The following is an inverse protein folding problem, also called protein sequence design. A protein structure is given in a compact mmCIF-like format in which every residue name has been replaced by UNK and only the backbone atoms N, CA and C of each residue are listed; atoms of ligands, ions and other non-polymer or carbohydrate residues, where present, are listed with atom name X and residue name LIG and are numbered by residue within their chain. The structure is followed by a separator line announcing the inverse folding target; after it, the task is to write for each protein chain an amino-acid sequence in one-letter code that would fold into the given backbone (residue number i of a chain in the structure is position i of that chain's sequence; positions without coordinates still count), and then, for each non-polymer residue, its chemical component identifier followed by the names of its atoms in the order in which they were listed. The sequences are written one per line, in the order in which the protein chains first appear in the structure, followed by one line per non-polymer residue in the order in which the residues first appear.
data_IF_830964195159
#
_entry.id   IF_830964195159
#
_cell.length_a   1.000
_cell.length_b   1.000
_cell.length_c   1.000
_cell.angle_alpha   90.00
_cell.angle_beta   90.00
_cell.angle_gamma   90.00
#
_symmetry.space_group_name_H-M   'P 1'
#
loop_
_entity.id
_entity.type
_entity.pdbx_description
1 polymer ?
#
# COMPACT_ATOMS: atom_id res chain seq x y z
N UNK A 1 -1.38 -23.37 -29.88
CA UNK A 1 -1.55 -23.14 -27.98
C UNK A 1 -0.78 -22.36 -26.80
N UNK A 2 -0.37 -20.80 -27.14
CA UNK A 2 0.26 -20.58 -26.54
C UNK A 2 0.23 -20.85 -24.78
N UNK A 3 1.16 -21.59 -23.82
CA UNK A 3 1.11 -22.08 -22.98
C UNK A 3 1.10 -20.49 -22.31
N UNK A 4 0.17 -20.17 -21.44
CA UNK A 4 -0.75 -19.04 -20.65
C UNK A 4 0.94 -19.49 -19.46
N UNK A 5 1.23 -18.39 -19.47
CA UNK A 5 2.81 -17.76 -18.75
C UNK A 5 2.03 -17.71 -17.30
N UNK A 6 2.47 -18.66 -16.44
CA UNK A 6 2.14 -18.55 -15.07
C UNK A 6 2.70 -17.57 -13.97
N UNK A 7 1.54 -16.81 -13.50
CA UNK A 7 2.00 -16.06 -12.76
C UNK A 7 3.08 -15.81 -11.72
N UNK A 8 3.44 -14.68 -11.14
CA UNK A 8 5.01 -14.95 -10.56
C UNK A 8 5.51 -13.67 -9.72
N UNK A 9 5.72 -14.06 -8.65
CA UNK A 9 6.53 -12.75 -7.81
C UNK A 9 7.66 -13.27 -6.88
N UNK A 10 8.25 -12.14 -6.82
CA UNK A 10 9.69 -12.10 -6.32
C UNK A 10 9.30 -10.56 -5.11
N UNK A 11 9.69 -10.70 -3.56
CA UNK A 11 9.19 -9.85 -3.05
C UNK A 11 10.57 -10.04 -1.89
N UNK A 12 11.13 -8.68 -0.92
CA UNK A 12 11.88 -8.14 -0.68
C UNK A 12 11.95 -7.31 0.56
N UNK A 13 12.73 -7.26 1.67
CA UNK A 13 11.87 -6.31 2.89
C UNK A 13 13.32 -5.96 3.22
N UNK A 14 13.34 -4.93 3.44
CA UNK A 14 14.70 -3.96 4.17
C UNK A 14 13.98 -3.27 5.48
N UNK A 15 13.87 -3.46 6.58
CA UNK A 15 13.12 -3.11 7.74
C UNK A 15 14.02 -1.83 8.31
N UNK A 16 15.09 -1.68 8.14
CA UNK A 16 15.77 -1.23 8.64
C UNK A 16 16.10 0.50 7.65
N UNK A 17 14.90 0.58 6.55
CA UNK A 17 15.28 1.43 5.73
C UNK A 17 13.63 1.64 5.59
N UNK A 18 12.71 0.81 6.44
CA UNK A 18 11.20 0.87 6.09
C UNK A 18 10.82 1.39 4.48
N UNK A 19 11.38 0.33 3.69
CA UNK A 19 11.45 0.04 2.44
C UNK A 19 11.04 -1.94 2.11
N UNK A 20 10.29 -1.72 1.58
CA UNK A 20 9.94 -3.43 0.71
C UNK A 20 9.73 -3.34 -1.15
N UNK A 21 10.40 -4.39 -1.75
CA UNK A 21 10.48 -4.36 -3.19
C UNK A 21 9.44 -5.52 -3.74
N UNK A 22 8.73 -5.02 -4.83
CA UNK A 22 7.69 -6.42 -4.93
C UNK A 22 8.31 -6.39 -6.89
N UNK A 23 8.73 -7.22 -7.37
CA UNK A 23 8.64 -7.34 -8.67
C UNK A 23 7.62 -8.66 -8.80
N UNK A 24 6.62 -8.59 -10.28
CA UNK A 24 5.68 -9.22 -10.31
C UNK A 24 5.13 -9.58 -11.85
N UNK A 25 4.72 -10.68 -12.07
CA UNK A 25 3.74 -10.82 -13.51
C UNK A 25 2.31 -11.36 -13.11
N UNK A 26 1.36 -10.97 -13.64
CA UNK A 26 0.28 -10.97 -13.46
C UNK A 26 -0.89 -10.46 -14.56
N UNK A 27 -1.31 -12.21 -14.96
CA UNK A 27 -2.01 -12.15 -15.67
C UNK A 27 -3.94 -12.14 -15.63
N UNK A 28 -4.12 -12.54 -14.19
CA UNK A 28 -5.37 -12.71 -13.67
C UNK A 28 -5.62 -12.42 -13.01
N UNK A 29 -4.34 -11.92 -11.70
CA UNK A 29 -5.03 -11.38 -10.67
C UNK A 29 -5.53 -10.24 -10.86
N UNK A 30 -6.46 -9.82 -9.76
CA UNK A 30 -7.09 -8.35 -9.64
C UNK A 30 -6.82 -8.13 -8.49
N UNK A 31 -5.89 -6.94 -7.81
CA UNK A 31 -6.30 -6.30 -6.11
C UNK A 31 -8.04 -5.83 -6.22
N UNK A 32 -8.15 -6.80 -4.98
CA UNK A 32 -9.46 -5.53 -4.49
C UNK A 32 -9.02 -4.26 -4.19
N UNK A 33 -10.44 -3.71 -4.41
CA UNK A 33 -10.51 -1.91 -3.72
C UNK A 33 -9.83 -2.03 -2.23
N UNK A 34 -8.88 -0.83 -2.36
CA UNK A 34 -8.51 -0.86 -0.75
C UNK A 34 -7.02 0.22 -0.73
N UNK A 35 -7.18 0.93 0.15
CA UNK A 35 -6.16 1.54 1.12
C UNK A 35 -4.77 0.80 1.25
N UNK A 36 -3.59 1.67 1.62
CA UNK A 36 -2.64 1.05 2.72
C UNK A 36 -2.26 2.72 3.08
N UNK A 37 -1.14 2.76 4.25
CA UNK A 37 -0.66 3.62 5.03
C UNK A 37 0.89 3.75 4.62
N UNK A 38 1.37 3.32 3.54
CA UNK A 38 2.44 3.17 2.60
C UNK A 38 2.72 4.15 1.37
N UNK A 39 3.45 4.20 0.57
CA UNK A 39 3.38 4.75 -0.63
C UNK A 39 3.78 3.58 -1.44
N UNK A 40 3.39 3.86 -2.38
CA UNK A 40 3.50 3.00 -3.64
C UNK A 40 4.23 3.25 -4.57
N UNK A 41 5.58 3.25 -4.88
CA UNK A 41 6.15 3.32 -5.97
C UNK A 41 6.53 2.77 -7.35
N UNK A 42 6.80 2.67 -8.24
CA UNK A 42 7.42 1.72 -8.74
C UNK A 42 7.33 1.94 -10.51
N UNK A 43 7.42 1.05 -11.33
CA UNK A 43 7.48 0.97 -12.74
C UNK A 43 7.02 -0.05 -13.40
N UNK A 44 6.11 0.41 -14.45
CA UNK A 44 5.69 -0.68 -15.23
C UNK A 44 7.09 -0.95 -16.80
N UNK A 45 7.33 -2.55 -16.44
CA UNK A 45 8.59 -2.94 -17.28
C UNK A 45 7.86 -3.63 -18.62
N UNK A 46 6.61 -4.36 -18.33
CA UNK A 46 5.80 -4.97 -19.77
C UNK A 46 4.44 -4.78 -19.49
N UNK A 47 3.66 -5.14 -20.61
CA UNK A 47 2.01 -4.96 -20.81
C UNK A 47 1.69 -3.49 -20.00
N UNK A 48 0.61 -3.83 -19.71
CA UNK A 48 -0.24 -2.57 -18.98
C UNK A 48 -1.71 -2.95 -17.42
N UNK A 49 -1.00 -2.44 -16.93
CA UNK A 49 -2.60 -2.65 -15.47
C UNK A 49 -3.14 -1.18 -15.96
N UNK A 50 -4.56 -1.56 -15.62
CA UNK A 50 -5.50 -0.62 -15.12
C UNK A 50 -5.78 -0.05 -13.99
N UNK A 51 -5.25 0.99 -13.28
CA UNK A 51 -5.49 1.51 -12.06
C UNK A 51 -6.96 2.52 -12.32
N UNK A 52 -7.70 1.79 -11.18
CA UNK A 52 -8.59 2.93 -10.72
C UNK A 52 -8.56 3.44 -9.33
N UNK A 53 -8.83 4.34 -8.97
CA UNK A 53 -8.25 5.41 -7.99
C UNK A 53 -9.78 6.31 -7.43
N UNK A 54 -9.75 6.55 -6.20
CA UNK A 54 -11.27 7.25 -5.99
C UNK A 54 -11.51 8.43 -6.49
N UNK A 55 -11.12 8.60 -7.59
CA UNK A 55 -11.16 10.14 -8.39
C UNK A 55 -10.84 9.60 -9.64
N UNK A 56 -11.36 9.23 -10.81
CA UNK A 56 -10.94 8.54 -12.12
C UNK A 56 -10.30 7.23 -11.94
N UNK A 57 -9.24 7.33 -12.86
CA UNK A 57 -7.83 5.99 -13.22
C UNK A 57 -7.03 6.52 -14.52
N UNK A 58 -6.27 5.28 -14.45
CA UNK A 58 -5.13 5.39 -15.94
C UNK A 58 -5.36 4.31 -15.82
N UNK A 59 -4.57 4.21 -17.15
CA UNK A 59 -3.80 2.81 -17.26
C UNK A 59 -2.22 3.21 -17.51
N UNK A 60 -1.58 2.48 -16.69
CA UNK A 60 0.26 2.48 -17.05
C UNK A 60 0.49 2.32 -18.25
N UNK A 61 1.61 2.61 -18.98
CA UNK A 61 2.00 1.95 -20.12
C UNK A 61 3.22 1.76 -19.81
N UNK A 62 3.84 0.64 -20.46
CA UNK A 62 5.39 0.26 -20.29
C UNK A 62 6.24 1.75 -20.28
N UNK A 63 7.25 1.62 -19.29
CA UNK A 63 8.22 2.73 -19.28
C UNK A 63 8.04 3.60 -18.40
N UNK A 64 6.14 3.66 -17.88
CA UNK A 64 6.00 4.75 -17.20
C UNK A 64 6.22 4.54 -15.73
N UNK A 65 6.31 5.79 -14.62
CA UNK A 65 6.12 5.14 -12.86
C UNK A 65 4.73 5.63 -12.53
N UNK A 66 4.79 4.94 -11.37
CA UNK A 66 3.36 4.65 -10.89
C UNK A 66 3.11 5.37 -9.35
N UNK A 67 2.18 5.97 -8.94
CA UNK A 67 2.57 6.80 -7.57
C UNK A 67 0.93 6.31 -6.81
N UNK A 68 1.00 5.99 -5.78
CA UNK A 68 0.18 5.69 -4.94
C UNK A 68 0.38 6.33 -3.62
N UNK A 69 -0.54 6.94 -3.41
CA UNK A 69 -0.33 8.27 -1.56
C UNK A 69 -0.59 6.98 -0.11
N UNK A 70 -0.31 7.28 0.79
CA UNK A 70 -0.78 6.74 2.00
C UNK A 70 -2.51 7.10 1.97
N UNK A 71 -3.23 6.15 2.42
CA UNK A 71 -4.79 6.46 2.59
C UNK A 71 -5.28 6.23 0.82
N UNK A 72 -4.90 6.77 -0.35
CA UNK A 72 -5.66 6.79 -1.70
C UNK A 72 -6.15 5.08 -2.32
N UNK A 73 -7.80 5.52 -2.07
CA UNK A 73 -8.14 4.51 -2.39
C UNK A 73 -7.84 4.14 -3.84
N UNK A 74 -7.78 2.30 -4.01
CA UNK A 74 -7.24 2.07 -5.55
C UNK A 74 -7.65 0.28 -5.75
N UNK A 75 -8.00 0.30 -6.59
CA UNK A 75 -7.69 -1.26 -7.54
C UNK A 75 -6.36 -0.99 -8.58
N UNK A 76 -6.75 -2.59 -9.16
CA UNK A 76 -5.48 -2.75 -10.62
C UNK A 76 -6.04 -4.36 -10.63
N UNK A 77 -6.22 -4.09 -12.27
CA UNK A 77 -5.68 -5.55 -12.71
C UNK A 77 -5.19 -5.35 -14.48
N UNK A 78 -5.04 -6.35 -15.08
CA UNK A 78 -4.55 -6.49 -15.98
C UNK A 78 -5.22 -5.63 -16.92
N UNK A 79 -5.17 -5.14 -18.20
CA UNK A 79 -6.02 -4.42 -19.19
C UNK A 79 -5.98 -5.87 -20.35
N UNK A 80 -5.41 -6.84 -20.05
CA UNK A 80 -5.97 -8.04 -21.50
C UNK A 80 -5.26 -8.93 -20.95
N UNK A 81 -5.63 -10.34 -21.35
CA UNK A 81 -5.01 -11.98 -21.07
C UNK A 81 -3.61 -12.10 -21.20
N UNK A 82 -2.50 -11.02 -21.81
CA UNK A 82 -1.20 -10.85 -21.63
C UNK A 82 -0.63 -10.29 -20.36
N UNK A 83 -1.59 -9.93 -19.45
CA UNK A 83 -1.02 -9.40 -18.04
C UNK A 83 0.34 -8.84 -18.27
N UNK A 84 0.72 -7.90 -17.31
CA UNK A 84 1.67 -7.03 -17.18
C UNK A 84 2.90 -7.43 -16.25
N UNK A 85 3.97 -6.62 -16.37
CA UNK A 85 5.22 -6.96 -14.83
C UNK A 85 5.38 -5.51 -14.72
N UNK A 86 5.43 -5.55 -13.25
CA UNK A 86 5.86 -4.33 -12.87
C UNK A 86 6.66 -4.28 -11.53
N UNK A 87 7.53 -3.45 -11.03
CA UNK A 87 8.45 -3.20 -10.29
C UNK A 87 8.21 -2.36 -9.40
N UNK A 88 7.69 -2.80 -8.27
CA UNK A 88 7.23 -1.73 -7.03
C UNK A 88 8.05 -1.71 -5.65
N UNK A 89 7.93 -0.85 -5.27
CA UNK A 89 9.07 -0.36 -3.69
C UNK A 89 7.63 0.64 -3.24
N UNK A 90 7.29 -0.39 -2.09
CA UNK A 90 6.51 0.26 -0.56
C UNK A 90 7.65 0.62 0.48
N UNK A 91 7.05 2.11 0.72
CA UNK A 91 7.87 3.23 1.63
C UNK A 91 7.11 3.68 2.32
N UNK A 92 7.43 3.38 3.75
CA UNK A 92 7.10 4.27 5.09
C UNK A 92 7.29 5.69 4.85
N UNK A 93 5.83 6.02 5.37
CA UNK A 93 5.76 7.75 5.07
C UNK A 93 6.76 8.28 6.12
N UNK A 94 7.51 7.84 7.44
CA UNK A 94 8.51 8.45 7.60
C UNK A 94 9.37 8.62 7.33
N UNK A 95 10.06 7.98 6.36
CA UNK A 95 11.13 7.95 5.31
C UNK A 95 10.71 9.25 4.09
N UNK A 96 9.71 9.50 3.46
CA UNK A 96 9.19 10.64 2.91
C UNK A 96 9.41 11.82 3.61
N UNK A 97 9.20 11.87 5.20
CA UNK A 97 8.94 12.95 5.81
C UNK A 97 10.53 13.18 6.29
N UNK A 98 11.32 12.60 6.48
CA UNK A 98 12.80 12.97 7.08
C UNK A 98 13.31 13.53 5.74
N UNK A 99 12.60 12.92 4.32
CA UNK A 99 13.66 13.82 2.85
C UNK A 99 12.75 15.29 3.05
N UNK A 100 11.53 15.06 3.65
CA UNK A 100 10.88 16.91 3.25
C UNK A 100 12.18 17.43 4.39
N UNK A 101 12.14 16.85 5.33
CA UNK A 101 13.12 17.82 6.70
C UNK A 101 14.44 18.29 5.86
N UNK A 102 15.06 17.25 4.88
CA UNK A 102 16.07 17.82 4.83
C UNK A 102 16.28 18.80 3.63
N UNK A 103 15.28 19.24 2.80
CA UNK A 103 14.75 20.23 2.35
C UNK A 103 14.02 21.55 2.52
N UNK A 104 14.53 21.67 4.34
CA UNK A 104 13.90 22.55 4.91
C UNK A 104 12.18 22.65 4.48
N UNK A 105 11.82 21.70 4.67
CA UNK A 105 10.26 21.96 4.18
C UNK A 105 9.29 21.73 5.45
N UNK A 106 8.69 22.92 5.54
CA UNK A 106 8.14 22.66 7.16
C UNK A 106 7.08 21.98 6.78
N UNK A 107 7.14 20.83 7.41
CA UNK A 107 5.92 19.64 7.61
C UNK A 107 5.15 19.90 8.29
N UNK A 108 4.10 20.76 7.98
CA UNK A 108 2.52 21.28 8.87
C UNK A 108 1.86 19.67 8.29
N UNK A 109 1.88 19.17 7.18
CA UNK A 109 0.81 18.36 6.42
C UNK A 109 1.90 16.64 5.78
N UNK A 110 1.26 16.05 6.09
CA UNK A 110 1.52 14.52 5.53
C UNK A 110 2.13 14.65 3.67
N UNK A 111 3.03 15.03 3.53
CA UNK A 111 3.75 14.97 2.03
C UNK A 111 2.81 14.19 1.07
N UNK A 112 2.38 14.22 0.15
CA UNK A 112 2.10 14.05 -0.76
C UNK A 112 2.43 14.32 -2.18
N UNK A 113 2.52 13.24 -3.56
CA UNK A 113 2.88 13.04 -4.51
C UNK A 113 1.47 13.73 -5.31
N UNK A 114 1.76 14.57 -6.31
CA UNK A 114 0.86 15.42 -6.92
C UNK A 114 0.01 14.81 -8.13
N UNK A 115 1.10 13.59 -8.70
CA UNK A 115 0.28 12.72 -9.87
C UNK A 115 0.59 11.26 -9.40
N UNK A 116 -0.47 10.44 -9.86
CA UNK A 116 -0.59 8.84 -9.91
C UNK A 116 0.40 7.91 -10.93
N UNK A 117 0.13 8.84 -11.88
CA UNK A 117 1.03 8.78 -13.20
C UNK A 117 2.12 8.95 -13.64
N UNK A 118 3.38 9.15 -14.14
CA UNK A 118 4.04 9.62 -14.42
C UNK A 118 4.74 9.09 -15.72
N UNK A 119 5.63 10.16 -17.01
CA UNK A 119 6.22 9.77 -17.72
C UNK A 119 7.54 10.37 -17.65
N UNK A 120 7.62 10.03 -16.87
CA UNK A 120 9.38 10.86 -16.62
C UNK A 120 10.80 9.99 -16.37
N UNK A 121 11.38 9.77 -17.91
CA UNK A 121 12.44 9.21 -17.92
C UNK A 121 13.08 8.54 -17.15
N UNK A 122 13.99 10.16 -16.25
CA UNK A 122 14.91 9.78 -15.25
C UNK A 122 14.18 9.26 -14.19
N UNK A 123 12.87 9.59 -13.51
CA UNK A 123 12.42 8.88 -12.79
C UNK A 123 12.00 7.75 -12.95
N UNK A 124 11.39 6.81 -14.04
CA UNK A 124 11.47 5.67 -14.62
C UNK A 124 12.91 5.15 -14.53
N UNK A 125 14.19 5.63 -14.43
CA UNK A 125 15.31 4.78 -14.62
C UNK A 125 15.80 4.66 -13.17
N UNK A 126 15.41 5.78 -12.37
CA UNK A 126 16.12 5.54 -10.77
C UNK A 126 15.22 4.71 -10.04
N UNK A 127 13.70 4.83 -10.22
CA UNK A 127 12.99 3.70 -9.80
C UNK A 127 13.47 2.28 -10.18
N UNK A 128 13.68 2.30 -11.03
CA UNK A 128 13.91 0.78 -11.94
C UNK A 128 15.31 0.38 -11.24
N UNK A 129 16.54 1.66 -11.00
CA UNK A 129 18.29 1.15 -10.65
C UNK A 129 17.90 1.08 -8.89
N UNK A 130 16.75 1.97 -8.03
CA UNK A 130 16.49 1.50 -6.49
C UNK A 130 15.59 0.29 -6.75
N UNK A 131 15.06 -0.63 -7.71
CA UNK A 131 14.05 -1.85 -7.07
C UNK A 131 15.14 -2.99 -7.39
N UNK A 132 15.98 -2.60 -8.51
CA UNK A 132 17.48 -3.70 -8.96
C UNK A 132 17.78 -3.65 -7.69
N UNK A 133 18.70 -2.65 -6.75
CA UNK A 133 19.76 -2.57 -6.11
C UNK A 133 18.67 -3.31 -4.56
N UNK A 134 17.75 -3.12 -4.75
CA UNK A 134 16.73 -3.60 -3.10
C UNK A 134 16.94 -5.56 -3.39
N UNK A 135 16.88 -5.84 -4.66
CA UNK A 135 17.15 -7.30 -5.13
C UNK A 135 18.44 -7.64 -5.14
N UNK A 136 19.63 -7.30 -5.32
CA UNK A 136 20.50 -7.64 -5.52
C UNK A 136 21.52 -6.94 -4.82
N UNK A 137 21.59 -6.33 -3.70
CA UNK A 137 22.49 -5.44 -3.02
C UNK A 137 22.44 -6.49 -1.69
N UNK A 138 22.99 -6.24 -0.81
CA UNK A 138 23.15 -6.62 0.90
C UNK A 138 24.04 -5.64 1.27
N UNK A 139 24.99 -4.64 1.16
CA UNK A 139 25.27 -3.42 2.02
C UNK A 139 24.21 -2.42 2.23
N UNK A 140 23.86 -2.06 3.27
CA UNK A 140 22.85 -1.31 3.87
C UNK A 140 22.69 -0.04 3.40
N UNK A 141 24.45 0.77 3.48
CA UNK A 141 25.10 1.87 2.71
C UNK A 141 24.28 2.31 1.07
N UNK A 142 24.78 0.89 0.58
CA UNK A 142 24.54 0.94 -0.87
C UNK A 142 23.07 1.26 -1.16
N UNK A 143 22.33 0.40 -0.60
CA UNK A 143 20.28 0.47 -0.55
C UNK A 143 19.79 2.12 -0.36
N UNK A 144 20.61 1.92 0.83
CA UNK A 144 20.01 3.49 1.54
C UNK A 144 20.47 5.12 0.06
N UNK A 145 21.70 5.01 0.10
CA UNK A 145 21.86 5.85 -0.93
C UNK A 145 20.91 5.87 -2.23
N UNK A 146 20.84 4.19 -2.47
CA UNK A 146 20.05 4.16 -4.06
C UNK A 146 18.93 4.85 -3.87
N UNK A 147 18.27 4.58 -2.86
CA UNK A 147 16.48 5.37 -2.21
C UNK A 147 16.37 6.78 -2.33
N UNK A 148 18.03 7.65 -1.41
CA UNK A 148 17.71 8.60 -1.82
C UNK A 148 18.18 9.33 -3.11
N UNK A 149 18.59 8.78 -3.80
CA UNK A 149 19.23 8.95 -5.41
C UNK A 149 17.79 9.13 -6.40
N UNK A 150 16.83 7.87 -5.88
CA UNK A 150 15.29 7.78 -6.60
C UNK A 150 14.68 8.63 -5.75
N UNK A 151 14.40 9.01 -4.48
CA UNK A 151 13.06 9.68 -4.20
C UNK A 151 13.69 11.00 -4.18
N UNK A 152 14.58 11.82 -4.12
CA UNK A 152 15.04 13.27 -3.70
C UNK A 152 15.04 13.79 -5.41
N UNK A 153 15.02 13.20 -6.47
CA UNK A 153 13.91 13.67 -7.52
C UNK A 153 12.78 13.52 -7.55
N UNK A 154 12.17 12.97 -7.91
CA UNK A 154 10.76 12.52 -7.51
C UNK A 154 9.91 13.59 -6.27
N UNK A 155 10.70 13.49 -5.13
CA UNK A 155 9.86 14.80 -4.25
C UNK A 155 10.40 16.24 -4.78
N UNK A 156 11.15 16.24 -5.26
CA UNK A 156 11.63 18.06 -6.30
C UNK A 156 10.56 18.14 -6.97
N UNK A 157 9.80 17.18 -7.66
CA UNK A 157 9.32 17.39 -9.03
C UNK A 157 8.15 17.27 -8.86
N UNK A 158 7.24 16.35 -7.96
CA UNK A 158 6.23 15.92 -7.89
C UNK A 158 5.65 15.63 -6.51
N UNK A 159 6.29 15.99 -5.63
CA UNK A 159 5.58 16.19 -4.17
C UNK A 159 4.44 17.55 -4.14
N UNK A 160 3.43 17.58 -3.42
CA UNK A 160 3.22 18.89 -2.76
C UNK A 160 3.94 19.44 -1.60
N UNK A 161 4.37 20.78 -2.11
CA UNK A 161 4.17 21.48 -0.73
C UNK A 161 2.57 21.34 0.22
N UNK A 162 2.75 21.30 1.32
CA UNK A 162 1.65 20.73 2.41
C UNK A 162 0.71 21.58 1.61
N UNK A 163 -0.37 21.10 0.81
CA UNK A 163 -1.72 20.78 0.74
C UNK A 163 -2.62 20.86 2.06
N UNK A 164 -3.12 22.33 2.82
CA UNK A 164 -3.96 22.20 3.99
C UNK A 164 -4.90 21.26 3.33
N UNK A 165 -5.20 20.10 4.81
CA UNK A 165 -6.15 19.11 4.08
C UNK A 165 -7.50 19.82 4.23
N UNK A 166 -8.19 19.86 2.51
CA UNK A 166 -9.02 20.25 3.03
C UNK A 166 -10.15 19.09 3.58
N UNK A 167 -10.80 20.30 4.36
CA UNK A 167 -11.58 19.91 5.41
C UNK A 167 -13.07 18.48 4.58
N UNK A 168 -12.70 17.32 4.03
CA UNK A 168 -13.78 16.09 4.30
C UNK A 168 -14.43 16.89 5.29
N UNK A 169 -16.12 17.23 4.77
CA UNK A 169 -17.18 18.19 5.85
C UNK A 169 -16.93 16.65 6.88
N UNK A 170 -15.69 17.06 8.07
CA UNK A 170 -15.63 16.04 9.04
C UNK A 170 -17.31 16.24 10.13
N UNK A 171 -18.04 14.94 9.78
CA UNK A 171 -19.11 15.03 10.33
C UNK A 171 -18.64 14.13 11.75
N UNK A 172 -18.80 14.95 12.57
CA UNK A 172 -18.34 14.38 14.16
C UNK A 172 -18.62 13.22 14.44
N UNK A 173 -19.39 12.53 13.94
CA UNK A 173 -19.91 10.88 14.17
C UNK A 173 -19.29 10.06 12.83
N UNK A 174 -18.99 10.18 12.08
CA UNK A 174 -17.91 9.66 11.31
C UNK A 174 -16.74 9.38 11.97
N UNK A 175 -16.38 10.46 11.73
CA UNK A 175 -14.74 10.51 12.49
C UNK A 175 -14.75 9.50 13.84
N UNK A 176 -15.88 9.71 14.69
CA UNK A 176 -16.01 8.81 16.22
C UNK A 176 -16.24 7.45 15.25
N UNK A 177 -16.85 6.97 14.42
CA UNK A 177 -16.52 5.60 13.89
C UNK A 177 -15.72 4.96 13.63
N UNK A 178 -14.77 6.22 12.74
CA UNK A 178 -13.57 5.49 12.36
C UNK A 178 -12.61 5.69 13.58
N UNK A 179 -12.52 6.03 14.79
CA UNK A 179 -11.99 5.89 15.93
C UNK A 179 -12.41 4.43 16.74
N UNK A 180 -13.36 4.50 16.26
CA UNK A 180 -13.96 3.15 17.25
C UNK A 180 -13.31 2.17 16.32
N UNK A 181 -13.17 2.28 14.80
CA UNK A 181 -12.80 0.76 14.53
C UNK A 181 -11.54 0.59 14.70
N UNK A 182 -10.19 1.96 15.05
CA UNK A 182 -8.78 1.74 14.77
C UNK A 182 -8.49 1.13 16.56
N UNK A 183 -9.80 1.47 17.45
CA UNK A 183 -9.52 1.12 19.11
C UNK A 183 -10.32 -0.27 19.29
N UNK A 184 -11.16 -0.68 18.38
CA UNK A 184 -11.73 -2.03 18.64
C UNK A 184 -11.34 -3.20 17.43
N UNK A 185 -10.62 -3.04 16.16
CA UNK A 185 -10.39 -3.54 15.45
C UNK A 185 -10.45 -5.02 15.27
N UNK A 186 -10.19 -5.25 16.55
CA UNK A 186 -10.23 -6.94 16.74
C UNK A 186 -11.29 -7.40 17.73
N UNK A 187 -12.03 -6.81 17.62
CA UNK A 187 -13.55 -7.24 18.13
C UNK A 187 -14.36 -7.40 16.80
N UNK A 188 -15.78 -7.99 17.44
CA UNK A 188 -17.01 -9.08 16.32
C UNK A 188 -17.85 -7.38 16.10
N UNK A 189 -17.07 -6.67 15.60
CA UNK A 189 -17.60 -4.81 15.12
C UNK A 189 -18.51 -5.41 13.80
N UNK A 190 -20.13 -5.40 14.14
CA UNK A 190 -20.90 -5.42 13.22
C UNK A 190 -21.08 -3.52 12.97
N UNK A 191 -21.89 -3.79 11.73
CA UNK A 191 -22.59 -2.22 11.27
C UNK A 191 -23.36 -1.84 12.05
N UNK A 192 -24.12 -2.67 13.04
CA UNK A 192 -25.25 -2.29 13.69
C UNK A 192 -24.22 -1.45 15.33
N UNK A 193 -23.35 -1.99 16.01
CA UNK A 193 -22.63 -1.65 16.60
C UNK A 193 -22.00 -0.29 16.10
N UNK A 194 -21.67 -0.06 15.35
CA UNK A 194 -21.06 0.95 14.58
C UNK A 194 -22.27 2.23 14.36
N UNK A 195 -23.13 1.86 13.96
CA UNK A 195 -24.53 2.75 13.77
C UNK A 195 -24.77 3.33 15.24
N UNK A 196 -25.42 2.34 15.71
CA UNK A 196 -25.03 2.88 17.33
C UNK A 196 -24.59 3.73 17.61
N UNK A 197 -23.32 3.78 17.68
CA UNK A 197 -22.03 4.32 18.28
C UNK A 197 -22.20 5.92 17.21
N UNK A 198 -22.80 5.85 16.11
CA UNK A 198 -22.66 7.11 15.57
C UNK A 198 -24.49 7.80 15.17
N UNK A 199 -25.04 7.25 16.19
CA UNK A 199 -26.74 7.22 16.42
C UNK A 199 -26.93 7.48 14.91
N UNK A 200 -26.78 6.70 14.27
CA UNK A 200 -27.67 6.34 12.61
C UNK A 200 -28.20 5.22 12.28
N UNK A 201 -28.94 5.14 11.53
CA UNK A 201 -29.19 4.04 10.63
C UNK A 201 -28.06 3.18 10.15
N UNK A 202 -28.04 2.13 9.99
CA UNK A 202 -27.09 0.89 9.07
C UNK A 202 -26.63 1.62 7.60
N UNK A 203 -28.03 1.66 6.92
CA UNK A 203 -28.15 2.79 5.56
C UNK A 203 -27.41 3.33 5.23
N UNK A 204 -27.81 4.69 6.53
CA UNK A 204 -27.09 5.95 6.52
C UNK A 204 -25.62 5.80 6.78
N UNK A 205 -25.11 5.48 7.71
CA UNK A 205 -23.67 5.00 8.31
C UNK A 205 -22.97 4.54 6.92
N UNK A 206 -23.29 3.62 6.40
CA UNK A 206 -22.56 3.14 5.40
C UNK A 206 -22.58 4.25 4.39
N UNK A 207 -23.30 4.91 3.53
CA UNK A 207 -23.50 6.53 3.00
C UNK A 207 -22.17 7.08 3.04
N UNK A 208 -22.37 7.87 4.82
CA UNK A 208 -21.89 9.10 4.89
C UNK A 208 -20.22 8.39 4.94
N UNK A 209 -20.20 7.35 5.16
CA UNK A 209 -18.59 6.04 5.93
C UNK A 209 -17.88 6.46 4.49
N UNK A 210 -18.96 5.97 3.31
CA UNK A 210 -18.45 5.90 1.84
C UNK A 210 -18.12 7.37 1.10
N UNK A 211 -18.95 7.68 1.58
CA UNK A 211 -18.99 9.76 0.99
C UNK A 211 -17.31 10.12 1.55
N UNK A 212 -17.39 9.82 3.41
CA UNK A 212 -15.78 10.44 3.48
C UNK A 212 -14.48 9.92 3.59
N UNK A 213 -14.84 8.33 3.45
CA UNK A 213 -13.03 7.60 3.15
C UNK A 213 -13.26 6.98 1.95
N UNK A 214 -14.29 6.80 1.10
CA UNK A 214 -14.29 6.26 -0.29
C UNK A 214 -14.70 5.05 -0.43
N UNK A 215 -14.64 4.05 0.59
CA UNK A 215 -14.51 2.57 1.39
C UNK A 215 -16.04 2.46 1.89
N UNK A 216 -16.72 1.27 1.85
CA UNK A 216 -18.05 0.43 2.40
C UNK A 216 -17.46 0.25 3.88
N UNK A 217 -17.90 0.42 4.72
CA UNK A 217 -17.32 0.04 6.29
C UNK A 217 -16.38 -0.94 6.77
N UNK A 218 -17.17 -1.72 5.74
CA UNK A 218 -16.44 -3.30 6.20
C UNK A 218 -15.33 -3.66 5.51
N UNK A 219 -15.33 -3.18 4.16
CA UNK A 219 -13.86 -3.15 3.62
C UNK A 219 -12.41 -2.04 4.08
N UNK A 220 -12.79 -0.89 4.82
CA UNK A 220 -12.34 -0.52 5.47
C UNK A 220 -11.63 -1.05 7.22
N UNK A 221 -12.75 -1.31 7.78
CA UNK A 221 -12.05 -2.45 8.90
C UNK A 221 -11.42 -3.66 8.25
N UNK A 222 -11.77 -4.14 7.83
CA UNK A 222 -10.76 -5.27 7.17
C UNK A 222 -9.33 -4.54 6.39
N UNK A 223 -8.99 -3.87 6.15
CA UNK A 223 -8.05 -2.51 5.41
C UNK A 223 -7.13 -2.47 7.01
N UNK A 224 -7.86 -2.14 8.25
CA UNK A 224 -7.23 -1.69 9.63
C UNK A 224 -6.87 -3.08 9.70
N UNK A 225 -7.56 -4.10 9.36
CA UNK A 225 -7.29 -5.35 10.27
C UNK A 225 -5.47 -6.22 9.53
N UNK A 226 -6.22 -5.95 8.39
CA UNK A 226 -4.92 -6.34 7.72
C UNK A 226 -3.40 -5.88 7.43
N UNK A 227 -3.36 -4.39 7.60
CA UNK A 227 -2.40 -3.40 8.11
C UNK A 227 -1.71 -4.12 10.05
N UNK A 228 -2.50 -4.28 10.67
CA UNK A 228 -2.70 -5.09 11.90
C UNK A 228 -1.87 -6.31 12.16
N UNK A 229 -2.49 -7.12 10.91
CA UNK A 229 -1.95 -8.20 10.89
C UNK A 229 -0.15 -8.17 10.34
N UNK A 230 0.35 -7.31 9.76
CA UNK A 230 1.47 -6.80 8.73
C UNK A 230 2.24 -6.67 10.24
N UNK A 231 2.11 -5.83 11.20
CA UNK A 231 2.93 -5.26 12.38
C UNK A 231 3.11 -6.94 12.80
N UNK A 232 2.11 -8.12 12.87
CA UNK A 232 2.11 -8.88 13.85
C UNK A 232 2.93 -9.73 13.39
N UNK A 233 2.95 -9.84 12.29
CA UNK A 233 3.41 -10.76 10.93
C UNK A 233 5.21 -10.65 10.77
N UNK A 234 5.24 -9.36 10.92
CA UNK A 234 7.19 -8.67 11.06
C UNK A 234 7.45 -9.28 12.27
N UNK A 235 6.51 -9.31 13.85
CA UNK A 235 7.40 -9.41 14.88
C UNK A 235 7.04 -10.98 14.88
N UNK A 236 6.78 -11.69 14.13
CA UNK A 236 7.21 -13.26 13.89
C UNK A 236 6.27 -13.90 14.33
N UNK A 237 4.93 -13.45 14.89
CA UNK A 237 3.87 -14.23 15.54
C UNK A 237 3.15 -15.05 14.14
N UNK A 238 2.69 -16.32 14.45
CA UNK A 238 1.99 -16.90 13.29
C UNK A 238 1.08 -16.61 12.78
N UNK A 239 0.64 -17.09 11.40
CA UNK A 239 -0.42 -16.64 10.84
C UNK A 239 -1.77 -17.26 11.17
N UNK A 240 -1.98 -18.22 11.93
CA UNK A 240 -3.38 -18.83 13.15
C UNK A 240 -3.52 -17.58 14.36
N UNK A 241 -2.54 -17.47 14.72
CA UNK A 241 -2.44 -16.29 16.20
C UNK A 241 -2.64 -15.08 15.84
N UNK A 242 -2.21 -14.75 14.23
CA UNK A 242 -2.54 -13.25 13.67
C UNK A 242 -4.07 -13.10 13.36
N UNK A 243 -4.22 -14.47 12.98
CA UNK A 243 -5.68 -14.20 12.34
C UNK A 243 -6.37 -14.00 13.82
N UNK A 244 -6.42 -14.19 14.91
CA UNK A 244 -7.12 -14.41 16.03
C UNK A 244 -6.90 -13.15 16.21
N UNK A 245 -5.70 -12.58 16.65
CA UNK A 245 -5.60 -10.96 17.37
C UNK A 245 -5.87 -9.95 16.22
N UNK A 246 -6.38 -10.62 15.31
CA UNK A 246 -7.22 -9.38 13.82
C UNK A 246 -7.61 -9.33 13.97
N UNK A 247 -9.05 -10.53 14.61
CA UNK A 247 -10.51 -10.33 14.72
C UNK A 247 -11.01 -11.28 13.37
N UNK A 248 -10.17 -11.92 12.69
CA UNK A 248 -10.19 -12.36 11.63
C UNK A 248 -10.54 -14.15 11.97
N UNK A 249 -11.54 -15.05 11.24
CA UNK A 249 -12.39 -16.06 11.48
C UNK A 249 -11.37 -17.09 11.84
N UNK A 250 -10.32 -17.27 10.66
CA UNK A 250 -9.26 -18.61 10.60
C UNK A 250 -8.02 -17.86 9.89
N UNK A 251 -7.18 -19.07 9.95
CA UNK A 251 -5.87 -18.28 8.94
C UNK A 251 -6.23 -18.68 7.89
N UNK A 252 -7.13 -19.60 7.32
CA UNK A 252 -7.78 -19.65 5.68
C UNK A 252 -8.25 -17.95 5.65
N UNK A 253 -8.70 -17.34 5.94
CA UNK A 253 -9.49 -16.20 5.76
C UNK A 253 -7.99 -14.67 5.51
N UNK A 254 -7.63 -15.05 6.94
CA UNK A 254 -6.25 -14.11 6.40
C UNK A 254 -5.26 -14.44 5.45
N UNK A 255 -5.31 -15.46 4.77
CA UNK A 255 -5.00 -15.61 3.21
C UNK A 255 -5.12 -15.12 2.10
N UNK A 256 -6.37 -15.37 2.41
CA UNK A 256 -7.02 -14.79 1.09
C UNK A 256 -7.11 -13.84 1.06
N UNK A 257 -7.52 -12.90 2.38
CA UNK A 257 -7.39 -11.48 2.17
C UNK A 257 -6.71 -10.99 2.12
N UNK A 258 -5.22 -11.33 2.70
CA UNK A 258 -3.79 -10.68 2.75
C UNK A 258 -3.21 -11.04 1.13
N UNK A 259 -3.37 -11.76 0.65
CA UNK A 259 -3.03 -12.32 -1.09
C UNK A 259 -4.05 -11.32 -1.78
N UNK A 260 -5.11 -11.23 -1.52
CA UNK A 260 -6.25 -9.88 -2.26
C UNK A 260 -5.49 -9.09 -2.25
N UNK A 261 -5.14 -8.57 -1.09
CA UNK A 261 -4.89 -6.96 -0.84
C UNK A 261 -3.25 -6.52 -1.28
N UNK A 262 -2.51 -7.48 -0.95
CA UNK A 262 -1.16 -7.26 -0.77
C UNK A 262 -0.19 -8.27 -2.27
N UNK A 263 -1.09 -8.97 -3.20
CA UNK A 263 -0.70 -9.99 -3.86
C UNK A 263 0.28 -10.90 -3.15
N UNK A 264 0.43 -11.19 -2.21
CA UNK A 264 1.44 -12.14 -1.54
C UNK A 264 0.49 -12.73 -0.44
N UNK A 265 1.25 -13.92 0.20
CA UNK A 265 0.79 -14.82 1.62
C UNK A 265 1.39 -14.25 2.51
N UNK A 266 1.00 -14.43 3.75
CA UNK A 266 1.37 -14.16 4.87
C UNK A 266 2.68 -14.61 5.11
N UNK A 267 2.78 -16.21 4.64
CA UNK A 267 4.00 -16.92 4.92
C UNK A 267 5.28 -16.29 4.07
N UNK A 268 5.02 -16.05 2.50
CA UNK A 268 5.79 -14.84 1.36
C UNK A 268 6.29 -13.40 2.27
N UNK A 269 5.38 -13.26 2.95
CA UNK A 269 5.62 -11.77 3.64
C UNK A 269 6.60 -12.09 4.99
N UNK A 270 6.56 -12.44 5.59
CA UNK A 270 6.87 -13.16 6.68
C UNK A 270 8.51 -13.43 6.40
N UNK A 271 8.29 -14.83 5.64
CA UNK A 271 9.79 -15.08 5.03
C UNK A 271 11.23 -14.10 4.66
N UNK A 272 10.39 -13.13 4.22
CA UNK A 272 11.29 -11.82 3.17
C UNK A 272 11.37 -11.21 4.33
N UNK A 273 11.08 -10.69 5.31
CA UNK A 273 11.19 -10.52 6.89
C UNK A 273 12.50 -10.48 7.23
N UNK A 274 12.04 -11.58 7.65
CA UNK A 274 13.17 -12.70 8.62
C UNK A 274 14.65 -12.88 8.08
N UNK A 275 14.57 -12.99 6.57
CA UNK A 275 15.66 -13.41 5.63
C UNK A 275 16.42 -11.99 5.76
N UNK A 276 16.23 -10.88 5.93
CA UNK A 276 16.79 -9.59 6.19
C UNK A 276 17.21 -9.27 7.33
N UNK A 277 16.62 -9.55 8.12
CA UNK A 277 17.20 -9.33 9.48
C UNK A 277 18.34 -10.12 10.18
N UNK A 278 18.36 -11.48 10.03
CA UNK A 278 19.80 -12.43 10.03
C UNK A 278 21.13 -11.37 9.30
N UNK A 279 21.15 -10.54 8.63
CA UNK A 279 22.26 -10.13 8.23
C UNK A 279 22.77 -9.00 8.77
N UNK A 280 21.59 -8.28 9.99
CA UNK A 280 22.06 -7.04 10.14
C UNK A 280 22.30 -7.48 11.81
N UNK A 281 22.45 -8.44 12.55
CA UNK A 281 22.91 -8.89 13.60
C UNK A 281 24.59 -9.25 14.04
#
# INVERSE_FOLDING_TARGET
MQSQQREWMKFVAVPSLGIQGLHAYFNKHQYERHSHDYFVLGTIDAGAPKVALEKGGFIAPPGSAMIINPGEMHDGKPCDDQGYIYSMVYIDPWMINDLAQAHDVSVSSPTRFTRSLIMDADIVFLLKKLHRVLFSEQDPLVREISMIDALNPLFQRYSTTPVKPQPVRNEPRIERVRELIHACFSEPLTTSVLAEAAALSRVRLNQLFSAAYGLPLHAYLNAVRLDAAKQLLRSGHCAADVAAFVGLSDQSHLIRRFKGTFGITPAQYTAAYLSDVQYTS
#
